data_IF_319741015710
#
_entry.id   IF_319741015710
#
_cell.length_a   1.000
_cell.length_b   1.000
_cell.length_c   1.000
_cell.angle_alpha   90.00
_cell.angle_beta   90.00
_cell.angle_gamma   90.00
#
_symmetry.space_group_name_H-M   'P 1'
#
loop_
_entity.id
_entity.type
_entity.pdbx_description
1 polymer ?
#
# COMPACT_ATOMS: atom_id res chain seq x y z
N UNK A 1 -12.37 23.73 7.71
CA UNK A 1 -13.04 22.50 7.83
C UNK A 1 -11.94 21.55 7.81
N UNK A 2 -12.35 19.81 8.43
CA UNK A 2 -10.68 18.93 8.05
C UNK A 2 -11.24 18.59 7.40
N UNK A 3 -10.01 17.98 6.44
CA UNK A 3 -9.77 17.43 5.37
C UNK A 3 -9.22 16.07 5.49
N UNK A 4 -9.17 15.15 5.12
CA UNK A 4 -8.59 13.31 5.03
C UNK A 4 -6.84 14.03 4.85
N UNK A 5 -6.68 14.71 4.20
CA UNK A 5 -5.37 15.28 4.22
C UNK A 5 -4.67 15.24 5.44
N UNK A 6 -5.81 16.15 6.63
CA UNK A 6 -5.84 17.00 7.36
C UNK A 6 -5.03 15.42 8.83
N UNK A 7 -5.38 14.32 8.49
CA UNK A 7 -5.36 13.11 9.30
C UNK A 7 -5.15 11.72 8.62
N UNK A 8 -5.28 11.63 7.96
CA UNK A 8 -4.42 10.63 6.93
C UNK A 8 -2.82 9.78 6.80
N UNK A 9 -2.59 9.01 6.77
CA UNK A 9 -1.16 8.77 7.53
C UNK A 9 -0.32 8.88 6.08
N UNK A 10 0.63 9.45 5.78
CA UNK A 10 1.39 9.79 4.90
C UNK A 10 2.63 9.03 4.74
N UNK A 11 3.51 9.15 3.70
CA UNK A 11 4.17 8.22 3.03
C UNK A 11 3.97 6.03 3.22
N UNK A 12 2.82 6.07 3.32
CA UNK A 12 1.69 4.28 3.24
C UNK A 12 3.44 3.29 2.18
N UNK A 13 3.12 2.17 2.82
CA UNK A 13 3.83 0.87 2.00
C UNK A 13 2.77 0.70 1.12
N UNK A 14 3.29 0.41 -0.08
CA UNK A 14 2.81 -0.19 -1.14
C UNK A 14 3.71 -1.31 -1.88
N UNK A 15 3.12 -2.26 -2.87
CA UNK A 15 3.93 -2.80 -4.02
C UNK A 15 3.09 -2.77 -5.42
N UNK A 16 4.41 -3.28 -5.99
CA UNK A 16 3.93 -3.39 -7.44
C UNK A 16 2.63 -4.33 -7.81
N UNK A 17 1.82 -3.84 -9.19
CA UNK A 17 0.95 -4.58 -9.11
C UNK A 17 1.36 -6.19 -9.92
N UNK A 18 2.41 -5.97 -10.43
CA UNK A 18 3.48 -7.15 -10.50
C UNK A 18 4.21 -8.02 -9.84
N UNK A 19 4.19 -7.69 -8.52
CA UNK A 19 4.76 -8.09 -7.12
C UNK A 19 4.23 -9.49 -6.70
N UNK A 20 4.89 -10.59 -6.96
CA UNK A 20 4.83 -11.56 -6.89
C UNK A 20 3.93 -11.82 -5.45
N UNK A 21 2.91 -12.65 -5.01
CA UNK A 21 2.08 -12.73 -3.95
C UNK A 21 2.77 -13.11 -2.41
N UNK A 22 3.53 -13.95 -2.61
CA UNK A 22 4.62 -14.33 -1.48
C UNK A 22 5.47 -12.94 -1.47
N UNK A 23 6.14 -12.21 -1.87
CA UNK A 23 6.55 -11.38 -1.42
C UNK A 23 5.35 -10.03 -1.18
N UNK A 24 4.51 -9.89 -1.27
CA UNK A 24 3.43 -8.97 -0.91
C UNK A 24 3.43 -9.68 0.41
N UNK A 25 2.49 -10.57 1.04
CA UNK A 25 2.73 -11.20 1.72
C UNK A 25 3.49 -11.41 2.87
N UNK A 26 5.36 -11.93 2.68
CA UNK A 26 5.86 -10.95 3.33
C UNK A 26 6.12 -9.41 3.80
N UNK A 27 5.72 -8.67 3.04
CA UNK A 27 5.78 -7.23 3.46
C UNK A 27 4.64 -6.99 4.56
N UNK A 28 3.78 -7.30 4.26
CA UNK A 28 2.91 -7.35 5.44
C UNK A 28 2.96 -7.77 6.68
N UNK A 29 3.52 -8.88 6.88
CA UNK A 29 3.90 -9.80 7.87
C UNK A 29 5.28 -8.96 8.76
N UNK A 30 5.85 -8.67 8.02
CA UNK A 30 7.15 -7.80 8.65
C UNK A 30 6.76 -6.53 9.03
N UNK A 31 5.79 -6.00 8.36
CA UNK A 31 5.87 -4.28 8.55
C UNK A 31 4.18 -4.33 10.17
N UNK A 32 3.58 -5.90 9.91
CA UNK A 32 2.53 -6.21 11.05
C UNK A 32 1.34 -4.94 10.64
N UNK A 33 1.04 -4.78 9.58
CA UNK A 33 -0.20 -4.26 8.84
C UNK A 33 -1.33 -5.55 8.19
N UNK A 34 -2.50 -5.12 8.21
CA UNK A 34 -3.41 -5.82 8.05
C UNK A 34 -3.50 -6.00 6.21
N UNK A 35 -3.20 -5.47 5.15
CA UNK A 35 -2.67 -5.03 3.95
C UNK A 35 -2.38 -3.79 3.91
N UNK A 36 -2.29 -3.79 2.35
CA UNK A 36 -1.38 -2.33 1.87
C UNK A 36 -1.94 -1.92 0.17
N UNK A 37 -2.08 -0.88 -0.20
CA UNK A 37 -1.92 -0.66 -1.94
C UNK A 37 -1.74 -1.67 -2.71
N UNK A 38 -1.69 -1.93 -3.81
CA UNK A 38 -1.27 -2.23 -5.18
C UNK A 38 -1.00 -0.97 -6.09
N UNK A 39 0.25 -0.90 -6.43
CA UNK A 39 0.26 0.51 -7.56
C UNK A 39 1.11 0.37 -8.79
N UNK A 40 0.62 0.67 -10.01
CA UNK A 40 1.13 1.05 -11.40
C UNK A 40 2.15 1.75 -11.24
N UNK A 41 3.62 1.68 -12.60
CA UNK A 41 4.71 2.16 -11.90
C UNK A 41 4.79 3.86 -12.13
N UNK A 42 3.48 4.62 -12.46
CA UNK A 42 3.60 5.85 -12.06
C UNK A 42 2.90 6.15 -11.19
N UNK A 43 2.71 5.14 -9.78
CA UNK A 43 2.27 5.10 -8.63
C UNK A 43 0.45 5.65 -8.54
N UNK A 44 -0.08 5.17 -9.56
CA UNK A 44 -1.32 5.29 -9.74
C UNK A 44 -2.02 3.92 -8.75
N UNK A 45 -2.68 3.99 -8.39
CA UNK A 45 -3.47 2.78 -7.14
C UNK A 45 -4.44 2.14 -8.14
N UNK A 46 -4.23 0.83 -8.17
CA UNK A 46 -5.15 -0.28 -8.88
C UNK A 46 -5.54 -1.54 -7.98
N UNK A 47 -5.67 -1.41 -6.80
CA UNK A 47 -5.81 -2.35 -5.55
C UNK A 47 -5.14 -2.01 -4.13
N UNK A 48 -5.56 -3.48 -3.50
CA UNK A 48 -5.91 -3.14 -2.47
C UNK A 48 -5.78 -5.16 -1.75
N UNK A 49 -4.59 -5.48 -1.35
CA UNK A 49 -3.79 -6.70 -0.58
C UNK A 49 -3.52 -6.75 0.70
#
# INVERSE_FOLDING_TARGET
MLKAKDIMTENIISVREDTPIYEAMEVIVKHGISGMPVVTDDMALVGIV
#
